data_IF_821570346787
#
_entry.id   IF_821570346787
#
_cell.length_a   1.000
_cell.length_b   1.000
_cell.length_c   1.000
_cell.angle_alpha   90.00
_cell.angle_beta   90.00
_cell.angle_gamma   90.00
#
_symmetry.space_group_name_H-M   'P 1'
#
loop_
_entity.id
_entity.type
_entity.pdbx_description
1 polymer ?
#
# COMPACT_ATOMS: atom_id res chain seq x y z
N UNK A 1 -18.74 5.57 1.16
CA UNK A 1 -17.63 6.73 1.15
C UNK A 1 -16.21 6.36 0.62
N UNK A 2 -16.32 7.20 -1.04
CA UNK A 2 -14.95 6.71 -1.73
C UNK A 2 -14.04 7.32 -0.97
N UNK A 3 -12.87 6.22 -0.41
CA UNK A 3 -11.92 6.92 0.45
C UNK A 3 -10.67 7.61 -1.16
N UNK A 4 -10.31 8.72 -0.68
CA UNK A 4 -9.49 9.04 -1.84
C UNK A 4 -8.09 8.48 -1.87
N UNK A 5 -7.68 8.17 -2.97
CA UNK A 5 -6.42 7.21 -3.18
C UNK A 5 -5.18 8.50 -3.38
N UNK A 6 -4.55 8.67 -2.88
CA UNK A 6 -3.31 9.52 -3.08
C UNK A 6 -2.42 8.49 -3.97
N UNK A 7 -2.41 8.77 -5.28
CA UNK A 7 -1.33 8.47 -6.17
C UNK A 7 0.30 9.22 -6.47
N UNK A 8 0.85 8.00 -5.91
CA UNK A 8 2.27 8.60 -5.50
C UNK A 8 3.10 8.08 -6.78
N UNK A 9 4.06 8.97 -7.79
CA UNK A 9 4.79 8.81 -9.08
C UNK A 9 6.24 9.05 -8.56
N UNK A 10 6.72 7.83 -9.28
CA UNK A 10 8.52 7.62 -9.16
C UNK A 10 8.89 8.66 -9.17
N UNK A 11 8.50 10.41 -9.73
CA UNK A 11 9.61 11.03 -10.11
C UNK A 11 9.67 12.06 -8.38
N UNK A 12 9.49 11.66 -7.65
CA UNK A 12 9.08 12.93 -6.73
C UNK A 12 9.78 12.05 -5.14
N UNK A 13 10.21 12.38 -4.14
CA UNK A 13 10.14 11.76 -3.17
C UNK A 13 8.94 11.37 -2.25
N UNK A 14 8.61 10.58 -1.26
CA UNK A 14 7.70 10.23 -1.21
C UNK A 14 7.17 11.34 -0.05
N UNK A 15 5.85 11.65 0.26
CA UNK A 15 5.26 13.21 1.07
C UNK A 15 5.87 12.47 2.11
N UNK A 16 5.89 13.89 2.62
CA UNK A 16 6.69 13.34 4.52
C UNK A 16 5.74 13.04 5.28
N UNK A 17 4.12 13.16 5.13
CA UNK A 17 2.93 12.15 6.04
C UNK A 17 3.55 11.81 6.01
N UNK A 18 3.86 10.59 4.58
CA UNK A 18 3.78 9.15 4.62
C UNK A 18 4.95 8.49 5.45
N UNK A 19 5.85 8.70 6.28
CA UNK A 19 6.67 8.54 7.02
C UNK A 19 6.31 7.64 7.86
N UNK A 20 7.12 6.35 8.03
CA UNK A 20 6.91 5.35 9.40
C UNK A 20 5.58 4.03 8.42
N UNK A 21 4.62 4.97 7.63
CA UNK A 21 4.15 3.57 7.07
C UNK A 21 4.60 2.71 6.09
N UNK A 22 3.52 1.54 6.43
CA UNK A 22 3.85 0.11 6.13
C UNK A 22 3.54 -0.37 4.92
N UNK A 23 4.67 -1.04 3.89
CA UNK A 23 3.86 -0.87 2.20
C UNK A 23 3.85 -2.34 2.03
N UNK A 24 2.93 -3.11 1.38
CA UNK A 24 3.57 -4.14 0.45
C UNK A 24 3.29 -4.19 -0.71
N UNK A 25 4.43 -4.66 -1.43
CA UNK A 25 4.83 -4.74 -2.72
C UNK A 25 4.93 -6.36 -3.51
N UNK A 26 3.73 -6.14 -4.69
CA UNK A 26 3.93 -6.84 -5.65
C UNK A 26 3.04 -6.53 -6.59
N UNK A 27 2.78 -7.47 -7.79
CA UNK A 27 2.24 -7.42 -9.03
C UNK A 27 0.47 -7.12 -8.74
N UNK A 28 -0.10 -7.79 -7.39
CA UNK A 28 -1.31 -7.38 -6.87
C UNK A 28 -2.51 -7.80 -7.81
N UNK A 29 -2.36 -8.01 -9.24
CA UNK A 29 -3.35 -8.22 -10.29
C UNK A 29 -3.97 -8.98 -9.35
N UNK A 30 -5.43 -9.07 -10.01
CA UNK A 30 -7.03 -9.74 -9.49
C UNK A 30 -6.87 -10.26 -8.04
N UNK A 31 -6.10 -9.66 -6.59
CA UNK A 31 -5.95 -9.43 -5.60
C UNK A 31 -6.63 -11.00 -4.65
N UNK A 32 -5.97 -11.99 -5.27
CA UNK A 32 -6.57 -13.81 -5.09
C UNK A 32 -6.10 -13.31 -3.50
N UNK A 33 -6.84 -14.86 -2.69
CA UNK A 33 -6.06 -15.07 -1.57
C UNK A 33 -4.86 -14.79 -0.81
N UNK A 34 -3.40 -15.34 -1.84
CA UNK A 34 -2.31 -15.08 -1.22
C UNK A 34 -1.90 -13.53 -1.30
N UNK A 35 -2.48 -12.70 -1.88
CA UNK A 35 -2.28 -11.05 -2.06
C UNK A 35 -2.92 -10.74 -0.97
N UNK A 36 -3.79 -11.16 -0.71
CA UNK A 36 -4.87 -11.04 0.68
C UNK A 36 -4.07 -11.11 2.14
N UNK A 37 -3.73 -12.19 1.89
CA UNK A 37 -2.72 -12.69 3.45
C UNK A 37 -1.28 -11.57 3.33
N UNK A 38 -0.60 -11.20 2.02
CA UNK A 38 0.31 -10.15 2.15
C UNK A 38 -0.46 -8.79 2.56
N UNK A 39 -1.99 -8.25 2.25
CA UNK A 39 -2.25 -7.44 2.61
C UNK A 39 -2.30 -7.05 4.00
N UNK A 40 -3.04 -8.20 4.47
CA UNK A 40 -2.95 -8.29 6.00
C UNK A 40 -2.52 -8.25 6.55
N UNK A 41 -0.98 -8.78 6.17
CA UNK A 41 0.46 -8.96 7.08
C UNK A 41 0.95 -7.30 7.15
N UNK A 42 0.51 -6.97 6.02
CA UNK A 42 1.11 -5.20 6.22
C UNK A 42 0.20 -4.19 6.95
N UNK A 43 -0.96 -4.78 7.11
CA UNK A 43 -2.24 -3.94 7.76
C UNK A 43 -2.17 -4.33 9.24
N UNK A 44 -1.26 -5.25 9.74
CA UNK A 44 -1.32 -5.49 11.20
C UNK A 44 0.19 -4.94 11.54
N UNK A 45 0.69 -4.72 10.87
CA UNK A 45 2.74 -4.11 11.37
C UNK A 45 2.01 -2.05 11.04
N UNK A 46 0.73 -1.90 10.55
CA UNK A 46 0.92 -0.52 10.35
C UNK A 46 0.00 0.22 11.68
#
# INVERSE_FOLDING_TARGET
MTAMFERISATAPLPAHLRGGVVAIGNFDGVHRGHQAVLERARAEA
#
